data_IF_318976001109
#
_entry.id   IF_318976001109
#
_cell.length_a   1.000
_cell.length_b   1.000
_cell.length_c   1.000
_cell.angle_alpha   90.00
_cell.angle_beta   90.00
_cell.angle_gamma   90.00
#
_symmetry.space_group_name_H-M   'P 1'
#
loop_
_entity.id
_entity.type
_entity.pdbx_description
1 polymer ?
#
# COMPACT_ATOMS: atom_id res chain seq x y z
N UNK A 1 -25.64 12.53 27.29
CA UNK A 1 -25.01 11.33 26.72
C UNK A 1 -25.23 11.18 25.42
N UNK A 2 -24.33 12.33 24.31
CA UNK A 2 -24.30 12.38 23.01
C UNK A 2 -23.92 10.65 22.21
N UNK A 3 -24.43 9.84 21.87
CA UNK A 3 -23.73 8.43 20.98
C UNK A 3 -22.62 9.13 20.25
N UNK A 4 -21.29 9.52 20.12
CA UNK A 4 -20.13 9.67 18.75
C UNK A 4 -20.91 8.50 17.79
N UNK A 5 -21.23 9.09 17.13
CA UNK A 5 -21.40 8.15 15.77
C UNK A 5 -19.93 7.47 15.24
N UNK A 6 -20.05 6.23 15.53
CA UNK A 6 -18.94 5.38 14.81
C UNK A 6 -18.74 5.81 13.80
N UNK A 7 -17.31 6.14 12.99
CA UNK A 7 -17.06 6.82 11.29
C UNK A 7 -17.53 5.20 10.62
N UNK A 8 -17.99 5.77 10.06
CA UNK A 8 -18.29 4.64 8.37
C UNK A 8 -17.42 4.09 7.96
N UNK A 9 -16.65 3.03 8.17
CA UNK A 9 -15.23 2.26 7.87
C UNK A 9 -15.86 1.18 6.45
N UNK A 10 -15.79 1.87 5.04
CA UNK A 10 -15.88 0.29 3.79
C UNK A 10 -14.43 -0.02 3.56
N UNK A 11 -14.06 -1.05 3.22
CA UNK A 11 -12.90 -1.21 2.27
C UNK A 11 -13.64 -2.08 0.59
N UNK A 12 -13.33 -1.62 -0.01
CA UNK A 12 -14.13 -2.02 -1.28
C UNK A 12 -13.02 -2.23 -2.89
N UNK A 13 -13.37 -2.87 -3.61
CA UNK A 13 -12.69 -2.44 -4.86
C UNK A 13 -12.36 -1.45 -5.48
N UNK A 14 -11.35 -1.01 -5.75
CA UNK A 14 -11.27 0.17 -6.75
C UNK A 14 -12.19 0.83 -7.87
N UNK A 15 -12.46 1.70 -8.27
CA UNK A 15 -13.48 2.13 -9.23
C UNK A 15 -12.79 3.42 -10.15
N UNK A 16 -12.88 3.49 -11.18
CA UNK A 16 -12.30 4.31 -12.05
C UNK A 16 -12.03 5.91 -12.05
N UNK A 17 -14.06 6.12 -11.27
CA UNK A 17 -14.06 7.41 -10.66
C UNK A 17 -13.20 7.78 -8.82
N UNK A 18 -12.46 6.60 -8.66
CA UNK A 18 -11.51 7.32 -7.60
C UNK A 18 -10.04 7.60 -7.71
N UNK A 19 -9.85 7.35 -9.08
CA UNK A 19 -8.68 7.06 -9.59
C UNK A 19 -7.78 9.11 -9.03
N UNK A 20 -8.56 9.81 -8.95
CA UNK A 20 -8.06 11.63 -8.70
C UNK A 20 -8.38 11.33 -7.07
N UNK A 21 -8.87 10.89 -6.06
CA UNK A 21 -8.67 10.56 -4.99
C UNK A 21 -7.87 9.72 -3.95
N UNK A 22 -7.41 8.85 -4.98
CA UNK A 22 -6.66 7.67 -4.92
C UNK A 22 -5.30 8.28 -5.11
N UNK A 23 -4.76 8.94 -6.45
CA UNK A 23 -4.16 10.05 -6.44
C UNK A 23 -3.46 11.28 -5.76
N UNK A 24 -4.29 11.52 -4.69
CA UNK A 24 -4.02 12.53 -3.63
C UNK A 24 -4.04 11.57 -2.22
N UNK A 25 -4.24 10.70 -1.99
CA UNK A 25 -4.04 10.27 -0.83
C UNK A 25 -2.67 9.11 -1.19
N UNK A 26 -2.29 8.49 -2.34
CA UNK A 26 -0.93 8.03 -2.59
C UNK A 26 0.04 8.99 -2.51
N UNK A 27 -0.04 10.41 -3.01
CA UNK A 27 0.53 11.61 -2.56
C UNK A 27 1.44 11.45 -1.63
N UNK A 28 0.05 11.77 -0.56
CA UNK A 28 0.12 12.21 0.66
C UNK A 28 0.75 11.13 1.59
N UNK A 29 0.47 9.60 1.44
CA UNK A 29 0.81 8.73 2.16
C UNK A 29 2.61 8.77 1.47
N UNK A 30 2.95 8.77 0.58
CA UNK A 30 4.41 9.16 0.38
C UNK A 30 5.10 10.03 1.16
N UNK A 31 4.50 11.29 1.25
CA UNK A 31 5.18 12.23 2.10
C UNK A 31 5.41 11.34 3.66
N UNK A 32 4.30 10.98 3.79
CA UNK A 32 4.07 10.59 5.35
C UNK A 32 5.29 9.41 5.79
N UNK A 33 5.18 8.71 4.72
CA UNK A 33 5.79 7.44 5.14
C UNK A 33 7.35 7.84 4.87
N UNK A 34 7.79 8.95 3.83
CA UNK A 34 9.35 8.71 3.34
C UNK A 34 9.90 10.20 3.37
N UNK A 35 8.78 11.35 4.31
CA UNK A 35 9.70 12.30 4.56
C UNK A 35 11.33 12.39 5.00
N UNK A 36 11.48 10.96 6.13
CA UNK A 36 12.57 11.39 6.43
C UNK A 36 14.08 10.28 5.57
N UNK A 37 13.66 9.70 4.62
CA UNK A 37 14.37 8.79 3.61
C UNK A 37 15.03 9.76 2.34
N UNK A 38 13.67 11.01 1.75
CA UNK A 38 13.93 11.48 0.48
C UNK A 38 13.59 12.35 0.56
N UNK A 39 14.19 13.27 -0.03
CA UNK A 39 14.27 14.99 0.14
C UNK A 39 12.88 15.86 -0.57
N UNK A 40 12.27 16.75 0.28
CA UNK A 40 11.29 17.23 0.24
C UNK A 40 10.93 17.78 -1.57
N UNK A 41 12.22 18.21 -1.47
CA UNK A 41 12.23 18.60 -3.12
C UNK A 41 11.46 17.46 -4.32
N UNK A 42 12.20 16.19 -4.10
CA UNK A 42 11.91 14.79 -4.83
C UNK A 42 10.20 14.60 -4.45
N UNK A 43 10.02 14.49 -3.29
CA UNK A 43 8.59 14.12 -3.06
C UNK A 43 7.19 15.29 -3.75
N UNK A 44 7.87 16.67 -3.70
CA UNK A 44 7.07 17.91 -4.46
C UNK A 44 6.94 16.96 -6.04
N UNK A 45 7.38 16.70 -6.65
CA UNK A 45 7.61 15.83 -8.07
C UNK A 45 6.58 14.96 -8.04
N UNK A 46 6.25 14.10 -6.91
CA UNK A 46 4.90 13.27 -7.09
C UNK A 46 3.66 14.17 -7.10
N UNK A 47 3.06 14.02 -8.25
CA UNK A 47 2.18 14.69 -8.65
C UNK A 47 0.76 13.86 -8.77
N UNK A 48 -0.24 14.32 -7.63
CA UNK A 48 -1.47 13.44 -7.60
C UNK A 48 -2.15 13.15 -8.98
N UNK A 49 -2.08 13.98 -10.12
CA UNK A 49 -2.79 13.90 -11.29
C UNK A 49 -1.83 12.36 -11.72
N UNK A 50 -0.58 12.36 -11.45
CA UNK A 50 0.48 11.16 -12.07
C UNK A 50 -0.26 10.33 -11.34
N UNK A 51 -0.10 10.15 -10.27
CA UNK A 51 -0.46 9.18 -9.52
C UNK A 51 -2.26 8.95 -9.83
N UNK A 52 -2.96 9.35 -10.22
CA UNK A 52 -4.72 9.17 -10.42
C UNK A 52 -4.43 8.63 -12.25
N UNK A 53 -3.29 9.08 -13.38
CA UNK A 53 -2.88 8.11 -14.33
C UNK A 53 -2.68 6.60 -13.80
N UNK A 54 -1.53 6.48 -12.81
CA UNK A 54 -1.29 5.06 -12.68
C UNK A 54 -2.55 4.05 -12.14
N UNK A 55 -3.78 5.09 -11.03
CA UNK A 55 -4.45 4.17 -10.40
C UNK A 55 -5.22 3.97 -11.66
N UNK A 56 -5.70 4.34 -12.96
CA UNK A 56 -6.46 4.09 -14.16
C UNK A 56 -6.32 2.97 -14.41
N UNK A 57 -4.56 2.96 -14.87
CA UNK A 57 -4.17 1.48 -14.93
C UNK A 57 -4.13 0.10 -14.03
N UNK A 58 -4.18 0.78 -12.80
CA UNK A 58 -4.45 -0.44 -12.12
C UNK A 58 -6.15 -0.98 -11.69
N UNK A 59 -6.72 -0.23 -12.28
CA UNK A 59 -7.94 -0.17 -12.31
C UNK A 59 -8.45 -0.89 -13.31
N UNK A 60 -7.91 -0.97 -14.58
CA UNK A 60 -8.02 -1.59 -15.86
C UNK A 60 -7.64 -2.97 -15.76
N UNK A 61 -6.34 -3.49 -15.21
CA UNK A 61 -5.84 -4.72 -14.75
C UNK A 61 -7.22 -6.30 -14.80
N UNK A 62 -6.76 -6.90 -15.24
CA UNK A 62 -7.13 -8.16 -14.90
C UNK A 62 -7.60 -8.79 -13.96
N UNK A 63 -8.61 -9.63 -13.77
CA UNK A 63 -9.03 -10.27 -12.56
C UNK A 63 -8.19 -11.02 -11.64
N UNK A 64 -6.75 -11.03 -12.09
CA UNK A 64 -5.85 -11.44 -10.95
C UNK A 64 -5.08 -10.08 -10.32
N UNK A 65 -5.59 -9.27 -10.29
CA UNK A 65 -5.38 -8.33 -9.70
C UNK A 65 -6.58 -7.40 -8.89
N UNK A 66 -6.01 -7.23 -7.26
CA UNK A 66 -6.72 -6.70 -6.70
C UNK A 66 -6.31 -5.81 -5.80
N UNK A 67 -6.91 -4.39 -6.64
CA UNK A 67 -6.95 -3.26 -5.81
C UNK A 67 -8.30 -2.68 -5.28
N UNK A 68 -8.09 -2.64 -4.03
CA UNK A 68 -9.12 -1.73 -3.04
C UNK A 68 -8.93 -1.01 -2.18
N UNK A 69 -9.75 -0.11 -2.14
CA UNK A 69 -9.13 1.24 -1.43
C UNK A 69 -10.26 1.09 0.34
N UNK A 70 -10.16 1.90 1.07
CA UNK A 70 -10.53 1.86 1.90
C UNK A 70 -11.12 3.78 2.40
N UNK A 71 -12.45 3.29 3.00
CA UNK A 71 -12.84 4.83 2.87
C UNK A 71 -13.75 4.84 4.30
N UNK A 72 -13.57 6.04 5.04
CA UNK A 72 -13.98 6.83 6.09
C UNK A 72 -14.83 8.01 5.91
N UNK A 73 -16.34 7.67 6.16
CA UNK A 73 -17.33 8.81 5.66
C UNK A 73 -17.58 9.19 4.34
N UNK A 74 -17.28 8.04 3.34
CA UNK A 74 -16.77 8.14 1.78
C UNK A 74 -15.78 9.00 1.43
N UNK A 75 -14.78 9.43 2.09
CA UNK A 75 -13.09 9.89 1.52
C UNK A 75 -12.39 9.08 1.89
N UNK A 76 -11.96 8.68 0.67
CA UNK A 76 -10.66 7.46 0.45
C UNK A 76 -9.57 8.16 1.35
N UNK A 77 -9.22 6.70 2.42
CA UNK A 77 -8.19 7.03 3.55
C UNK A 77 -7.04 6.44 2.88
N UNK A 78 -7.11 5.34 2.32
CA UNK A 78 -5.70 4.16 2.08
C UNK A 78 -5.86 3.32 1.03
N UNK A 79 -5.28 2.24 0.62
CA UNK A 79 -5.05 1.60 -0.80
C UNK A 79 -4.52 0.50 -0.02
N UNK A 80 -4.82 -0.77 -1.22
CA UNK A 80 -3.99 -1.93 -1.20
C UNK A 80 -4.26 -2.27 -2.57
N UNK A 81 -2.97 -3.28 -2.99
CA UNK A 81 -2.95 -3.92 -4.28
C UNK A 81 -1.78 -4.83 -4.44
N UNK A 82 -2.38 -5.98 -5.12
CA UNK A 82 -1.54 -7.27 -4.77
C UNK A 82 -2.25 -7.90 -6.23
N UNK A 83 -1.21 -8.73 -6.68
CA UNK A 83 -1.31 -9.57 -8.25
C UNK A 83 -0.45 -10.32 -8.53
N UNK A 84 0.07 -11.11 -9.47
CA UNK A 84 1.40 -12.11 -10.29
C UNK A 84 2.13 -11.08 -9.50
N UNK A 85 3.19 -12.34 -9.24
CA UNK A 85 4.70 -11.88 -8.86
C UNK A 85 5.27 -11.46 -10.27
N UNK A 86 6.14 -10.69 -9.77
CA UNK A 86 6.96 -9.95 -10.79
C UNK A 86 8.50 -10.35 -10.72
N UNK A 87 8.81 -11.22 -10.13
CA UNK A 87 10.14 -11.09 -9.78
C UNK A 87 10.45 -12.83 -10.35
N UNK A 88 11.76 -12.26 -11.09
CA UNK A 88 12.22 -14.05 -11.82
C UNK A 88 12.41 -14.81 -10.60
N UNK A 89 13.08 -15.01 -9.35
CA UNK A 89 13.25 -15.56 -8.32
C UNK A 89 12.15 -15.75 -7.30
N UNK A 90 10.91 -15.28 -7.42
CA UNK A 90 9.37 -14.90 -7.01
C UNK A 90 9.86 -16.11 -5.71
N UNK A 91 9.08 -15.98 -4.59
CA UNK A 91 9.25 -16.98 -3.71
C UNK A 91 7.85 -17.83 -3.67
N UNK A 92 6.47 -16.60 -4.03
CA UNK A 92 5.28 -17.38 -4.49
C UNK A 92 4.99 -16.91 -5.46
N UNK A 93 3.69 -16.86 -6.06
CA UNK A 93 2.91 -16.40 -7.30
C UNK A 93 2.06 -14.55 -7.09
N UNK A 94 1.82 -15.00 -5.89
CA UNK A 94 1.39 -14.20 -5.41
C UNK A 94 2.21 -12.60 -4.91
N UNK A 95 2.49 -11.53 -5.05
CA UNK A 95 3.02 -10.15 -4.59
C UNK A 95 1.63 -8.91 -4.23
N UNK A 96 1.87 -8.94 -2.83
CA UNK A 96 1.41 -7.72 -2.59
C UNK A 96 2.40 -6.69 -2.91
N UNK A 97 2.00 -6.02 -3.76
CA UNK A 97 2.51 -4.82 -4.28
C UNK A 97 2.88 -3.27 -3.33
N UNK A 98 1.87 -3.54 -2.90
CA UNK A 98 1.39 -1.78 -1.73
C UNK A 98 0.46 -2.08 -0.82
N UNK A 99 0.83 -1.02 0.14
CA UNK A 99 -0.42 -1.23 0.75
C UNK A 99 -0.21 0.24 1.85
N UNK A 100 -0.72 1.20 1.85
CA UNK A 100 -0.67 2.56 2.06
C UNK A 100 -1.99 3.07 3.08
N UNK A 101 -1.86 3.53 4.31
CA UNK A 101 -3.21 4.10 4.78
C UNK A 101 -2.31 5.45 5.20
N UNK A 102 -3.34 6.62 5.18
CA UNK A 102 -2.72 8.16 6.09
C UNK A 102 -3.00 7.65 7.63
N UNK A 103 -1.67 8.29 7.98
CA UNK A 103 -1.15 8.50 9.15
C UNK A 103 -2.16 8.59 10.39
N UNK A 104 -3.24 9.49 9.98
CA UNK A 104 -4.48 9.71 11.06
C UNK A 104 -5.26 8.45 11.32
N UNK A 105 -5.14 7.43 10.15
CA UNK A 105 -5.78 6.52 10.35
C UNK A 105 -5.31 5.17 10.92
N UNK A 106 -3.90 5.34 11.00
CA UNK A 106 -3.10 4.05 12.17
C UNK A 106 -3.84 3.76 13.16
N UNK A 107 -3.16 2.32 13.33
CA UNK A 107 -4.08 1.30 14.29
C UNK A 107 -5.18 1.46 14.93
N UNK A 108 -6.23 1.69 13.94
CA UNK A 108 -7.75 1.98 13.77
C UNK A 108 -8.17 0.40 13.54
N UNK A 109 -7.31 -0.67 12.96
CA UNK A 109 -7.92 -1.54 12.45
C UNK A 109 -7.92 -1.57 10.75
N UNK A 110 -8.37 -0.31 10.32
CA UNK A 110 -8.22 -0.14 8.97
C UNK A 110 -6.81 -0.86 7.92
N UNK A 111 -6.11 -0.76 8.33
CA UNK A 111 -5.13 -1.30 7.52
C UNK A 111 -5.14 -3.03 7.25
N UNK A 112 -5.61 -3.58 8.63
CA UNK A 112 -5.94 -4.94 8.44
C UNK A 112 -7.58 -5.34 7.40
N UNK A 113 -8.07 -4.66 7.90
CA UNK A 113 -9.33 -4.54 6.88
C UNK A 113 -8.77 -4.51 4.96
N UNK A 114 -7.62 -3.40 4.82
CA UNK A 114 -7.07 -3.27 3.71
C UNK A 114 -6.35 -4.46 3.08
N UNK A 115 -5.52 -5.68 4.13
CA UNK A 115 -4.62 -6.43 3.53
C UNK A 115 -5.96 -7.93 3.49
N UNK A 116 -6.54 -7.75 4.58
CA UNK A 116 -7.74 -9.02 3.90
C UNK A 116 -8.56 -9.22 2.69
N UNK A 117 -8.92 -7.49 2.48
CA UNK A 117 -8.83 -7.66 1.42
C UNK A 117 -8.47 -7.63 -0.07
N UNK A 118 -6.80 -7.00 -0.06
CA UNK A 118 -6.10 -7.47 -1.06
C UNK A 118 -5.34 -8.95 -1.38
N UNK A 119 -5.35 -9.83 0.17
CA UNK A 119 -4.92 -11.33 -0.24
C UNK A 119 -5.93 -12.45 -0.22
N UNK A 120 -6.04 -13.33 -0.22
CA UNK A 120 -6.84 -14.46 0.21
C UNK A 120 -5.86 -14.72 1.42
N UNK A 121 -7.02 -15.44 2.41
CA UNK A 121 -6.76 -15.88 3.37
C UNK A 121 -5.80 -17.62 3.02
N UNK A 122 -4.72 -17.86 3.65
CA UNK A 122 -3.85 -18.56 3.47
C UNK A 122 -3.34 -19.41 2.09
N UNK A 123 -3.06 -18.21 1.38
CA UNK A 123 -2.18 -17.87 -0.30
C UNK A 123 -0.34 -17.75 0.40
N UNK A 124 -0.11 -18.49 -0.28
CA UNK A 124 1.47 -18.26 -0.05
C UNK A 124 1.65 -16.91 -0.99
N UNK A 125 2.29 -16.08 -0.47
CA UNK A 125 2.93 -14.53 -0.88
C UNK A 125 3.80 -14.13 -0.46
N UNK A 126 4.21 -12.52 -1.14
CA UNK A 126 5.86 -11.88 -0.43
C UNK A 126 5.52 -10.38 -1.19
N UNK A 127 6.42 -9.70 -0.50
CA UNK A 127 6.32 -8.32 -0.57
C UNK A 127 7.45 -7.92 -0.47
N UNK A 128 7.86 -6.60 -1.06
CA UNK A 128 9.10 -5.54 -0.96
C UNK A 128 8.53 -4.72 0.17
N UNK A 129 9.56 -4.35 0.96
CA UNK A 129 9.23 -3.08 1.91
C UNK A 129 10.59 -2.17 1.82
N UNK A 130 10.67 -1.10 2.78
CA UNK A 130 11.76 -0.46 2.59
C UNK A 130 12.51 -0.95 3.88
N UNK A 131 13.99 -0.97 4.11
CA UNK A 131 14.06 -1.63 5.35
C UNK A 131 14.18 -0.56 6.27
N UNK A 132 14.07 0.70 6.45
CA UNK A 132 14.17 1.15 7.44
C UNK A 132 12.43 1.99 7.41
N UNK A 133 11.67 0.71 7.29
CA UNK A 133 10.16 1.12 7.83
C UNK A 133 9.82 0.18 8.89
N UNK A 134 10.09 0.03 10.41
CA UNK A 134 9.57 -0.29 11.58
C UNK A 134 8.11 -0.82 12.07
N UNK A 135 7.28 -0.02 11.18
CA UNK A 135 6.02 0.49 11.77
C UNK A 135 5.32 -0.88 10.31
N UNK A 136 5.93 -1.13 9.50
CA UNK A 136 5.67 -1.70 7.76
C UNK A 136 5.83 -3.60 8.77
N UNK A 137 7.41 -3.54 8.72
CA UNK A 137 7.92 -4.72 9.34
C UNK A 137 7.02 -5.19 10.36
N UNK A 138 6.91 -4.89 11.57
CA UNK A 138 5.79 -4.88 12.73
C UNK A 138 4.89 -5.18 12.22
N UNK A 139 3.98 -4.96 11.27
CA UNK A 139 2.49 -4.68 10.49
C UNK A 139 2.37 -6.63 9.74
N UNK A 140 3.71 -6.55 9.13
CA UNK A 140 4.03 -7.74 7.93
C UNK A 140 3.75 -9.18 9.42
N UNK A 141 5.12 -9.14 10.02
CA UNK A 141 5.24 -10.13 11.21
C UNK A 141 3.95 -10.62 11.63
N UNK A 142 3.21 -9.65 12.35
CA UNK A 142 2.17 -10.18 13.13
C UNK A 142 1.28 -10.60 11.92
N UNK A 143 0.93 -10.25 10.63
CA UNK A 143 0.46 -11.09 9.83
C UNK A 143 1.14 -12.70 9.06
N UNK A 144 2.14 -12.92 10.02
CA UNK A 144 3.01 -14.16 9.88
C UNK A 144 4.04 -14.29 8.28
N UNK A 145 4.38 -12.77 8.40
CA UNK A 145 5.33 -12.82 7.50
C UNK A 145 6.82 -12.82 8.45
N UNK A 146 7.68 -13.58 7.45
CA UNK A 146 9.31 -13.52 7.94
C UNK A 146 10.12 -12.45 7.02
N UNK A 147 11.61 -12.39 7.05
CA UNK A 147 11.97 -12.01 6.12
C UNK A 147 12.96 -12.92 5.41
N UNK A 148 13.04 -13.21 4.04
CA UNK A 148 13.70 -14.24 3.61
C UNK A 148 15.40 -14.53 3.03
N UNK A 149 15.38 -12.96 3.72
CA UNK A 149 17.29 -12.61 3.18
C UNK A 149 17.81 -11.89 2.08
N UNK A 150 16.08 -11.75 1.13
CA UNK A 150 16.61 -11.20 -0.22
C UNK A 150 16.31 -9.79 -0.20
N UNK A 151 17.46 -8.87 -0.38
CA UNK A 151 16.89 -7.12 -0.76
C UNK A 151 17.66 -6.99 -2.19
N UNK A 152 16.61 -5.35 -2.19
CA UNK A 152 17.39 -4.84 -3.28
C UNK A 152 17.61 -3.30 -3.17
N UNK A 153 18.48 -2.59 -4.08
CA UNK A 153 18.86 -1.03 -3.69
C UNK A 153 18.97 -0.95 -5.36
N UNK A 154 17.64 0.71 -5.07
CA UNK A 154 16.90 0.78 -6.34
C UNK A 154 16.88 2.66 -6.21
N UNK A 155 17.07 3.31 -7.49
CA UNK A 155 17.00 4.50 -7.25
C UNK A 155 15.26 5.18 -6.93
N UNK A 156 15.14 5.72 -6.15
CA UNK A 156 13.52 6.09 -5.88
C UNK A 156 13.47 7.60 -5.49
N UNK A 157 13.02 8.31 -6.75
CA UNK A 157 12.69 9.70 -6.47
C UNK A 157 14.09 10.66 -6.45
N UNK A 158 15.42 9.73 -6.99
CA UNK A 158 16.56 10.46 -6.71
C UNK A 158 17.36 10.22 -5.78
N UNK A 159 16.74 9.64 -4.97
CA UNK A 159 17.50 8.90 -3.86
C UNK A 159 17.52 7.27 -4.09
N UNK A 160 18.19 6.68 -3.16
CA UNK A 160 18.57 4.95 -3.17
C UNK A 160 17.96 4.38 -2.21
N UNK A 161 17.09 3.56 -2.45
CA UNK A 161 15.87 2.90 -1.15
C UNK A 161 15.86 1.57 -1.38
N UNK A 162 17.05 1.17 -0.58
CA UNK A 162 17.01 -0.48 0.31
C UNK A 162 15.73 -0.83 0.45
N UNK A 163 15.12 -2.16 0.01
CA UNK A 163 13.82 -2.57 0.35
C UNK A 163 14.64 -4.15 0.52
N UNK A 164 13.39 -5.09 1.86
CA UNK A 164 13.73 -6.22 1.94
C UNK A 164 12.64 -7.09 1.56
N UNK A 165 12.71 -8.78 1.22
CA UNK A 165 11.36 -9.22 1.22
C UNK A 165 11.01 -9.79 2.14
N UNK A 166 9.85 -9.71 2.52
CA UNK A 166 9.24 -10.55 3.56
C UNK A 166 7.99 -11.54 2.70
N UNK A 167 8.08 -12.60 2.90
CA UNK A 167 7.64 -13.83 2.49
C UNK A 167 6.50 -14.59 3.69
N UNK A 168 5.15 -15.36 3.22
CA UNK A 168 4.60 -16.46 4.18
C UNK A 168 3.47 -17.45 3.17
#
# INVERSE_FOLDING_TARGET
MSAEAQPEVIVRPVRDVDAEALGRVHAQCWHETYDHLISKAALEKVSPRRMAELWTHWASQGPDFKMNAALVDGEIVGFAGSGPARDKDAPAFRELYFIYLLDAWHSTGIGQKLFDAAVEKDEPLYLWVAEDNPRAHRFYTRNGFALDGAQHTEPFLGETLTEVRFTR
#
